data_IF_920053888016
#
_entry.id   IF_920053888016
#
_cell.length_a   1.000
_cell.length_b   1.000
_cell.length_c   1.000
_cell.angle_alpha   90.00
_cell.angle_beta   90.00
_cell.angle_gamma   90.00
#
_symmetry.space_group_name_H-M   'P 1'
#
loop_
_entity.id
_entity.type
_entity.pdbx_description
1 polymer ?
#
# COMPACT_ATOMS: atom_id res chain seq x y z
N UNK A 1 10.88 -7.32 4.84
CA UNK A 1 11.87 -7.98 6.22
C UNK A 1 11.40 -7.72 7.33
N UNK A 2 11.89 -6.62 7.76
CA UNK A 2 12.06 -5.82 9.18
C UNK A 2 10.36 -5.82 9.70
N UNK A 3 9.56 -5.17 8.81
CA UNK A 3 8.05 -5.00 8.78
C UNK A 3 7.20 -5.76 9.16
N UNK A 4 7.85 -7.28 8.74
CA UNK A 4 6.99 -8.34 8.68
C UNK A 4 7.26 -9.23 10.02
N UNK A 5 8.47 -9.10 10.24
CA UNK A 5 9.10 -9.46 11.80
C UNK A 5 8.02 -8.51 12.45
N UNK A 6 7.88 -7.03 12.97
CA UNK A 6 7.34 -6.77 13.59
C UNK A 6 5.90 -6.98 13.93
N UNK A 7 5.10 -7.23 12.51
CA UNK A 7 3.98 -7.33 12.46
C UNK A 7 3.50 -9.10 12.89
N UNK A 8 4.22 -10.14 12.43
CA UNK A 8 4.11 -11.39 12.74
C UNK A 8 4.80 -11.26 14.03
N UNK A 9 5.36 -10.29 14.98
CA UNK A 9 5.06 -10.24 16.51
C UNK A 9 4.08 -9.83 17.31
N UNK A 10 3.51 -8.70 16.76
CA UNK A 10 1.95 -8.27 16.67
C UNK A 10 1.22 -9.38 17.04
N UNK A 11 0.89 -10.06 15.24
CA UNK A 11 -0.02 -10.97 15.72
C UNK A 11 0.07 -12.26 16.67
N UNK A 12 1.55 -12.78 16.51
CA UNK A 12 1.93 -14.12 17.53
C UNK A 12 1.53 -13.97 18.56
N UNK A 13 1.68 -13.06 19.38
CA UNK A 13 1.40 -12.53 20.78
C UNK A 13 0.01 -11.79 21.22
N UNK A 14 -0.86 -11.95 20.09
CA UNK A 14 -2.43 -11.44 20.63
C UNK A 14 -2.20 -10.00 21.16
N UNK A 15 -1.30 -9.72 20.51
CA UNK A 15 -1.00 -8.08 20.94
C UNK A 15 -1.53 -7.09 19.49
N UNK A 16 -2.27 -7.36 18.35
CA UNK A 16 -3.05 -7.06 17.27
C UNK A 16 -3.64 -8.19 16.50
N UNK A 17 -4.64 -6.92 15.44
CA UNK A 17 -5.01 -8.11 14.52
C UNK A 17 -3.97 -7.24 13.03
N UNK A 18 -4.08 -8.10 12.28
CA UNK A 18 -2.99 -7.49 10.99
C UNK A 18 -4.45 -7.44 9.73
N UNK A 19 -4.63 -6.52 9.04
CA UNK A 19 -5.67 -5.91 8.17
C UNK A 19 -4.85 -5.67 6.69
N UNK A 20 -5.19 -6.43 6.06
CA UNK A 20 -4.63 -6.01 4.43
C UNK A 20 -4.46 -7.66 3.57
N UNK A 21 -3.31 -7.51 3.27
CA UNK A 21 -3.29 -8.61 2.32
C UNK A 21 -1.47 -9.34 3.06
N UNK A 22 -1.47 -10.35 1.91
CA UNK A 22 -0.18 -11.40 2.18
C UNK A 22 1.04 -10.59 2.10
N UNK A 23 2.03 -10.63 2.91
CA UNK A 23 3.43 -9.88 3.01
C UNK A 23 4.72 -10.62 1.85
N UNK A 24 5.21 -10.14 1.13
CA UNK A 24 6.32 -10.77 0.51
C UNK A 24 6.64 -12.39 0.99
N UNK A 25 7.12 -11.99 2.34
CA UNK A 25 7.90 -13.25 2.88
C UNK A 25 9.38 -13.32 2.57
N UNK A 26 10.28 -11.87 3.08
CA UNK A 26 11.57 -12.17 3.24
C UNK A 26 11.97 -12.55 4.55
N UNK A 27 12.18 -13.66 4.69
CA UNK A 27 12.79 -13.81 6.31
C UNK A 27 13.99 -14.03 6.38
N UNK A 28 14.96 -13.91 4.83
CA UNK A 28 16.12 -13.83 5.56
C UNK A 28 17.16 -12.68 5.42
N UNK A 29 18.30 -13.18 6.56
CA UNK A 29 19.30 -12.21 6.67
C UNK A 29 20.91 -12.76 5.69
N UNK A 30 20.85 -11.47 5.14
CA UNK A 30 22.23 -11.38 3.98
C UNK A 30 23.08 -10.12 4.68
N UNK A 31 24.32 -10.98 4.63
CA UNK A 31 25.83 -10.58 4.69
C UNK A 31 26.56 -10.32 3.61
N UNK A 32 27.36 -9.06 3.54
CA UNK A 32 27.92 -8.82 2.49
C UNK A 32 29.61 -9.32 3.08
N UNK A 33 30.37 -10.35 2.09
CA UNK A 33 31.51 -10.73 2.92
C UNK A 33 32.33 -10.22 1.48
N UNK A 34 33.77 -9.74 1.56
CA UNK A 34 34.54 -8.44 0.26
C UNK A 34 35.85 -9.95 0.17
N UNK A 35 35.94 -10.09 -1.16
CA UNK A 35 37.30 -11.08 -1.73
C UNK A 35 38.49 -10.33 -1.79
N UNK A 36 39.58 -11.00 -1.60
CA UNK A 36 40.55 -10.26 -2.06
C UNK A 36 41.05 -9.31 -3.24
N UNK A 37 40.20 -10.11 -4.77
CA UNK A 37 40.23 -8.93 -5.41
C UNK A 37 39.79 -7.83 -5.35
N UNK A 38 39.06 -7.72 -4.23
CA UNK A 38 37.76 -6.43 -4.27
C UNK A 38 36.61 -6.89 -4.85
N UNK A 39 36.25 -7.94 -5.23
CA UNK A 39 34.87 -8.37 -5.32
C UNK A 39 34.47 -8.77 -3.94
N UNK A 40 32.72 -8.86 -3.59
CA UNK A 40 32.37 -8.92 -2.70
C UNK A 40 30.89 -10.53 -3.28
N UNK A 41 30.71 -11.19 -2.14
CA UNK A 41 30.01 -12.52 -2.16
C UNK A 41 28.70 -11.82 -1.25
N UNK A 42 27.34 -11.86 -1.49
CA UNK A 42 25.94 -11.75 -0.38
C UNK A 42 25.54 -13.13 0.01
N UNK A 43 26.20 -13.18 1.61
CA UNK A 43 25.49 -14.84 1.64
C UNK A 43 24.29 -14.50 2.84
N UNK A 44 23.65 -15.41 2.56
CA UNK A 44 22.12 -15.78 3.73
C UNK A 44 23.15 -16.04 5.06
N UNK A 45 23.14 -15.41 5.93
CA UNK A 45 23.56 -15.80 7.66
C UNK A 45 22.31 -16.37 8.24
N UNK A 46 21.54 -15.89 8.14
CA UNK A 46 20.30 -16.66 9.52
C UNK A 46 18.77 -16.41 8.57
N UNK A 47 17.99 -17.13 9.23
CA UNK A 47 16.34 -17.02 9.13
C UNK A 47 15.77 -16.23 9.68
N UNK A 48 14.25 -15.66 10.16
CA UNK A 48 13.73 -15.35 11.04
C UNK A 48 12.69 -16.14 11.03
N UNK A 49 12.06 -16.21 12.77
CA UNK A 49 10.89 -16.87 12.91
C UNK A 49 10.13 -16.13 13.82
N UNK A 50 8.95 -15.74 13.22
CA UNK A 50 8.14 -15.41 14.40
C UNK A 50 8.33 -16.19 15.71
N UNK A 51 7.25 -15.46 17.43
CA UNK A 51 7.03 -15.80 18.29
C UNK A 51 6.44 -17.43 18.15
N UNK A 52 5.91 -18.05 17.12
CA UNK A 52 4.59 -19.04 17.26
C UNK A 52 5.35 -20.07 17.16
N UNK A 53 7.06 -19.77 16.76
CA UNK A 53 7.91 -20.45 15.52
C UNK A 53 7.78 -21.01 13.85
N UNK A 54 7.21 -19.88 13.06
CA UNK A 54 6.95 -20.05 12.16
C UNK A 54 7.92 -18.95 11.24
N UNK A 55 8.74 -20.16 10.48
CA UNK A 55 9.07 -19.02 9.32
C UNK A 55 8.17 -18.32 8.29
N UNK A 56 8.74 -17.16 8.31
CA UNK A 56 8.26 -16.14 7.21
C UNK A 56 8.83 -16.47 5.95
N UNK A 57 9.47 -17.20 5.49
CA UNK A 57 10.28 -17.12 4.13
C UNK A 57 9.49 -18.06 3.54
N UNK A 58 9.23 -17.27 2.26
CA UNK A 58 9.04 -17.77 1.07
C UNK A 58 9.62 -18.78 0.55
N UNK A 59 8.83 -19.90 -0.33
CA UNK A 59 10.27 -20.99 -0.68
C UNK A 59 11.01 -20.42 -1.56
N UNK A 60 12.21 -20.78 -2.01
CA UNK A 60 12.79 -20.47 -2.96
C UNK A 60 14.11 -21.77 -3.20
N UNK A 61 14.48 -22.02 -4.98
CA UNK A 61 15.38 -23.09 -5.45
C UNK A 61 16.55 -22.55 -6.12
N UNK A 62 17.64 -22.76 -5.78
CA UNK A 62 18.85 -22.47 -5.74
C UNK A 62 18.70 -22.79 -7.93
N UNK A 63 19.19 -21.36 -8.27
CA UNK A 63 19.20 -21.33 -9.61
C UNK A 63 18.16 -20.70 -10.43
N UNK A 64 17.05 -20.40 -9.45
CA UNK A 64 15.77 -19.82 -9.73
C UNK A 64 15.53 -18.51 -9.17
N UNK A 65 16.39 -17.46 -9.06
CA UNK A 65 16.36 -16.31 -8.73
C UNK A 65 14.96 -15.95 -9.34
N UNK A 66 15.10 -15.37 -10.46
CA UNK A 66 13.92 -15.34 -11.03
C UNK A 66 12.70 -15.13 -10.65
N UNK A 67 12.20 -16.56 -10.63
CA UNK A 67 11.22 -17.11 -10.42
C UNK A 67 10.52 -16.66 -8.66
N UNK A 68 11.47 -16.61 -7.50
CA UNK A 68 11.66 -16.11 -6.46
C UNK A 68 11.29 -14.51 -6.01
N UNK A 69 11.97 -13.91 -7.19
CA UNK A 69 11.29 -12.27 -7.33
C UNK A 69 9.88 -11.84 -8.23
N UNK A 70 9.65 -13.03 -9.45
CA UNK A 70 8.39 -12.19 -9.68
C UNK A 70 7.87 -13.15 -9.61
N UNK A 71 7.30 -13.88 -8.08
CA UNK A 71 6.46 -14.81 -7.63
C UNK A 71 5.53 -13.58 -6.42
N UNK A 72 5.85 -12.45 -6.17
CA UNK A 72 5.05 -11.09 -5.99
C UNK A 72 3.94 -11.12 -7.20
N UNK A 73 4.94 -10.84 -8.29
CA UNK A 73 4.25 -10.55 -9.67
C UNK A 73 3.19 -11.70 -10.24
N UNK A 74 3.27 -12.74 -9.68
CA UNK A 74 2.98 -14.33 -10.23
C UNK A 74 1.54 -14.03 -9.74
N UNK A 75 1.85 -14.01 -7.97
CA UNK A 75 0.87 -14.02 -7.24
C UNK A 75 -0.33 -12.93 -7.45
N UNK A 76 -0.31 -11.50 -7.78
CA UNK A 76 -1.11 -10.44 -8.24
C UNK A 76 -1.84 -10.99 -9.35
N UNK A 77 -1.25 -11.58 -10.78
CA UNK A 77 -1.79 -12.21 -12.36
C UNK A 77 -2.65 -13.17 -11.59
N UNK A 78 -2.46 -14.23 -10.28
CA UNK A 78 -3.03 -15.49 -10.56
C UNK A 78 -3.99 -15.48 -8.97
N UNK A 79 -4.44 -14.41 -8.67
CA UNK A 79 -5.32 -14.14 -7.95
C UNK A 79 -4.98 -14.10 -6.50
N UNK A 80 -4.06 -14.32 -5.85
CA UNK A 80 -3.52 -14.54 -4.18
C UNK A 80 -3.27 -12.85 -3.65
N UNK A 81 -3.40 -11.88 -4.65
CA UNK A 81 -3.99 -10.36 -3.90
C UNK A 81 -5.46 -9.88 -4.19
N UNK A 82 -5.71 -10.99 -4.66
CA UNK A 82 -7.39 -10.55 -5.07
C UNK A 82 -8.72 -11.24 -4.25
N UNK A 83 -7.92 -12.89 -4.05
CA UNK A 83 -9.12 -13.57 -3.16
C UNK A 83 -8.18 -14.29 -2.04
N UNK A 84 -8.78 -14.91 -0.94
CA UNK A 84 -8.23 -15.58 -0.25
C UNK A 84 -8.42 -16.38 -0.08
N UNK A 85 -8.92 -17.18 -1.31
CA UNK A 85 -9.57 -18.44 -0.79
C UNK A 85 -8.42 -19.10 -2.21
N UNK A 86 -7.66 -18.56 -2.92
CA UNK A 86 -6.10 -18.70 -3.68
C UNK A 86 -5.05 -18.79 -2.88
N UNK A 87 -5.38 -19.14 -1.38
CA UNK A 87 -3.76 -19.16 -0.39
C UNK A 87 -4.23 -20.30 -0.16
N UNK A 88 -3.65 -21.60 -0.89
CA UNK A 88 -3.00 -22.52 -0.44
C UNK A 88 -2.59 -23.11 0.81
N UNK A 89 -2.85 -23.12 2.34
CA UNK A 89 -1.99 -23.30 3.40
C UNK A 89 -1.33 -24.82 3.36
N UNK A 90 -0.15 -25.51 3.15
CA UNK A 90 0.04 -27.11 3.74
C UNK A 90 -0.35 -26.79 4.91
N UNK A 91 -1.18 -27.89 5.75
CA UNK A 91 -1.34 -28.13 6.97
C UNK A 91 0.21 -28.73 7.94
N UNK A 92 1.50 -28.84 7.52
CA UNK A 92 2.62 -28.66 7.96
C UNK A 92 2.52 -26.97 8.03
N UNK A 93 1.99 -25.95 7.74
CA UNK A 93 2.59 -25.04 7.96
C UNK A 93 1.33 -23.54 9.25
N UNK A 94 0.57 -25.23 9.78
CA UNK A 94 -0.32 -23.83 10.77
C UNK A 94 0.59 -23.92 11.88
N UNK A 95 0.65 -23.13 12.57
CA UNK A 95 0.77 -22.48 13.98
C UNK A 95 -0.17 -22.01 14.96
N UNK A 96 0.07 -21.66 15.91
CA UNK A 96 -0.88 -21.38 17.15
C UNK A 96 -0.16 -20.01 17.68
N UNK A 97 -1.09 -18.99 17.88
CA UNK A 97 -0.61 -17.72 18.42
C UNK A 97 -0.51 -17.83 19.99
N UNK A 98 -0.16 -17.25 20.91
CA UNK A 98 -0.10 -17.25 22.28
C UNK A 98 -1.58 -17.61 23.12
N UNK A 99 -2.37 -17.02 22.19
CA UNK A 99 -4.00 -16.97 22.67
C UNK A 99 -4.75 -18.03 22.19
N UNK A 100 -3.48 -18.63 21.38
CA UNK A 100 -4.49 -20.02 20.49
C UNK A 100 -4.99 -20.10 19.00
N UNK A 101 -5.16 -18.92 18.21
CA UNK A 101 -5.84 -18.24 16.93
C UNK A 101 -4.45 -19.30 16.18
N UNK A 102 -5.41 -19.92 14.86
CA UNK A 102 -4.56 -20.24 13.63
C UNK A 102 -4.12 -19.28 13.39
N UNK A 103 -2.79 -19.63 12.72
CA UNK A 103 -1.71 -18.63 12.05
C UNK A 103 -0.71 -19.59 11.09
N UNK A 104 -0.28 -19.15 9.71
CA UNK A 104 0.62 -19.96 9.27
C UNK A 104 1.53 -19.04 8.66
N UNK A 105 2.88 -20.27 8.59
CA UNK A 105 4.24 -20.21 8.05
C UNK A 105 4.28 -19.82 6.29
N UNK A 106 5.60 -20.24 5.46
CA UNK A 106 6.05 -20.27 4.66
C UNK A 106 5.76 -19.41 3.29
N UNK A 107 5.64 -17.73 3.94
CA UNK A 107 5.77 -16.79 2.88
C UNK A 107 5.02 -15.35 3.09
N UNK A 108 5.28 -15.13 4.39
CA UNK A 108 5.25 -13.83 4.99
C UNK A 108 4.22 -13.50 5.62
N UNK A 109 3.20 -12.96 6.38
CA UNK A 109 2.28 -12.59 7.49
C UNK A 109 0.99 -12.64 6.68
N UNK A 110 0.38 -13.53 6.93
CA UNK A 110 -0.89 -13.60 6.73
C UNK A 110 -1.72 -12.37 7.55
N UNK A 111 -2.64 -12.01 7.20
CA UNK A 111 -3.51 -11.03 7.50
C UNK A 111 -4.30 -11.49 8.61
N UNK A 112 -5.37 -11.71 9.33
CA UNK A 112 -6.27 -12.09 10.00
C UNK A 112 -7.37 -11.48 9.47
N UNK A 113 -7.41 -10.14 8.79
CA UNK A 113 -8.79 -9.52 8.17
C UNK A 113 -8.12 -9.30 6.62
N UNK A 114 -8.66 -10.51 5.92
CA UNK A 114 -8.22 -10.32 4.02
C UNK A 114 -8.78 -8.72 3.28
N UNK A 115 -8.14 -8.16 3.06
CA UNK A 115 -8.74 -7.14 1.58
C UNK A 115 -8.37 -6.86 0.60
N UNK A 116 -9.06 -7.65 0.02
CA UNK A 116 -8.62 -7.94 -1.96
C UNK A 116 -8.40 -6.61 -2.86
N UNK A 117 -6.77 -6.61 -3.22
CA UNK A 117 -6.43 -5.95 -4.03
C UNK A 117 -7.53 -5.38 -5.00
N UNK A 118 -8.32 -3.83 -4.96
CA UNK A 118 -9.14 -3.65 -5.82
C UNK A 118 -7.97 -2.68 -7.66
N UNK A 119 -8.02 -3.17 -8.31
CA UNK A 119 -7.72 -2.34 -9.62
C UNK A 119 -8.40 -1.88 -10.55
N UNK A 120 -10.02 -1.90 -10.25
CA UNK A 120 -10.76 -1.57 -11.80
C UNK A 120 -10.98 0.12 -11.67
N UNK A 121 -10.29 0.90 -10.75
CA UNK A 121 -10.17 1.98 -10.42
C UNK A 121 -9.12 2.62 -11.40
N UNK A 122 -7.87 1.37 -11.51
CA UNK A 122 -6.71 2.03 -12.16
C UNK A 122 -6.95 2.47 -13.65
N UNK A 123 -6.79 3.27 -14.20
CA UNK A 123 -6.45 3.31 -15.63
C UNK A 123 -5.29 4.08 -16.14
N UNK A 124 -5.17 3.75 -17.80
CA UNK A 124 -4.36 4.63 -18.35
C UNK A 124 -4.03 5.91 -18.41
N UNK A 125 -5.20 6.63 -18.38
CA UNK A 125 -5.30 7.96 -17.45
C UNK A 125 -4.26 8.44 -17.00
N UNK A 126 -4.99 7.71 -15.31
CA UNK A 126 -4.53 7.81 -14.26
C UNK A 126 -2.62 7.17 -14.18
N UNK A 127 -2.56 6.40 -14.85
CA UNK A 127 -1.16 6.01 -14.48
C UNK A 127 0.11 7.20 -15.17
N UNK A 128 -0.55 7.60 -16.41
CA UNK A 128 0.19 9.18 -17.08
C UNK A 128 0.44 10.12 -16.18
N UNK A 129 -0.97 10.77 -15.40
CA UNK A 129 -0.96 11.52 -14.64
C UNK A 129 -0.84 11.25 -13.42
N UNK A 130 -0.22 10.42 -12.63
CA UNK A 130 0.43 10.23 -11.84
C UNK A 130 2.02 10.13 -12.31
N UNK A 131 2.64 9.55 -13.21
CA UNK A 131 3.72 8.94 -13.30
C UNK A 131 4.56 10.39 -13.97
N UNK A 132 4.01 11.49 -14.64
CA UNK A 132 4.02 12.70 -15.31
C UNK A 132 4.00 13.67 -13.73
N UNK A 133 3.91 13.29 -12.58
CA UNK A 133 3.40 13.95 -11.24
C UNK A 133 2.10 15.03 -11.53
N UNK A 134 1.68 15.33 -12.78
CA UNK A 134 0.56 16.35 -12.75
C UNK A 134 -0.46 16.42 -11.61
N UNK A 135 -0.98 15.56 -10.92
CA UNK A 135 -1.72 15.67 -9.75
C UNK A 135 -1.21 16.39 -8.88
N UNK A 136 -0.10 16.42 -8.33
CA UNK A 136 0.97 17.13 -7.73
C UNK A 136 1.51 18.30 -7.84
N UNK A 137 1.64 18.53 -9.52
CA UNK A 137 2.17 20.05 -9.78
C UNK A 137 0.53 20.86 -9.78
N UNK A 138 -0.53 20.22 -10.23
CA UNK A 138 -1.71 21.09 -10.07
C UNK A 138 -2.01 21.25 -8.64
N UNK A 139 -2.25 20.72 -7.87
CA UNK A 139 -2.45 21.11 -6.45
C UNK A 139 -1.46 21.94 -6.15
N UNK A 140 -0.04 21.89 -5.88
CA UNK A 140 0.69 23.12 -5.76
C UNK A 140 0.11 24.27 -6.28
N UNK A 141 0.25 24.18 -7.94
CA UNK A 141 -0.51 25.35 -7.94
C UNK A 141 -1.96 26.18 -8.01
N UNK A 142 -2.65 24.88 -7.63
CA UNK A 142 -3.80 25.65 -7.13
C UNK A 142 -3.59 26.10 -5.52
N UNK A 143 -3.06 25.03 -5.07
CA UNK A 143 -2.49 25.64 -3.23
C UNK A 143 -2.13 27.01 -3.79
N UNK A 144 -1.01 27.71 -4.20
CA UNK A 144 -0.49 28.61 -4.38
C UNK A 144 -1.83 29.84 -4.97
N UNK A 145 -2.32 30.20 -6.08
CA UNK A 145 -3.72 30.56 -6.29
C UNK A 145 -4.37 30.89 -5.27
N UNK A 146 -4.59 30.17 -4.49
CA UNK A 146 -5.94 29.88 -3.37
C UNK A 146 -5.57 30.28 -2.41
N UNK A 147 -4.12 30.48 -1.92
CA UNK A 147 -3.72 30.29 -0.47
C UNK A 147 -4.06 31.34 0.41
N UNK A 148 -4.37 32.70 0.10
CA UNK A 148 -5.10 33.19 1.37
C UNK A 148 -6.43 32.83 1.86
N UNK A 149 -7.19 32.23 0.91
CA UNK A 149 -8.46 31.35 1.45
C UNK A 149 -8.19 30.23 2.06
N UNK A 150 -6.96 29.06 1.91
CA UNK A 150 -6.76 28.62 1.86
C UNK A 150 -6.17 28.19 3.75
N UNK A 151 -5.53 29.52 3.78
CA UNK A 151 -4.82 29.25 5.09
C UNK A 151 -5.71 29.72 6.03
N UNK A 152 -6.92 29.95 5.89
CA UNK A 152 -8.13 30.26 6.90
C UNK A 152 -9.07 29.24 7.75
N UNK A 153 -8.33 27.60 6.81
CA UNK A 153 -8.92 26.49 7.09
C UNK A 153 -7.83 25.80 8.32
N UNK A 154 -8.45 25.43 9.46
CA UNK A 154 -7.28 24.79 10.33
C UNK A 154 -7.75 23.39 10.62
N UNK A 155 -8.50 22.93 10.01
CA UNK A 155 -8.44 20.81 9.82
C UNK A 155 -8.78 20.72 8.57
N UNK A 156 -8.88 19.24 8.45
CA UNK A 156 -8.42 18.52 7.47
C UNK A 156 -10.19 18.18 6.86
N UNK A 157 -11.30 18.30 7.68
CA UNK A 157 -12.68 18.10 7.57
C UNK A 157 -13.24 19.67 6.96
N UNK A 158 -12.93 20.95 7.62
CA UNK A 158 -12.84 21.93 7.07
C UNK A 158 -12.65 21.98 5.43
N UNK A 159 -11.24 21.14 5.22
CA UNK A 159 -10.75 21.20 3.86
C UNK A 159 -11.00 20.46 2.66
N UNK A 160 -11.75 19.37 3.31
CA UNK A 160 -12.15 18.21 2.43
C UNK A 160 -13.99 18.94 1.74
N UNK A 161 -14.31 19.87 2.99
CA UNK A 161 -15.99 20.22 2.89
C UNK A 161 -15.70 21.69 1.91
N UNK A 162 -14.71 22.44 1.77
CA UNK A 162 -14.58 23.25 0.70
C UNK A 162 -13.86 23.06 -0.47
N UNK A 163 -13.08 21.78 -0.59
CA UNK A 163 -12.73 21.44 -1.71
C UNK A 163 -13.82 20.70 -2.65
N UNK A 164 -14.84 20.12 -1.67
CA UNK A 164 -15.84 19.49 -2.40
C UNK A 164 -16.90 20.53 -3.47
N UNK A 165 -16.79 21.25 -2.69
CA UNK A 165 -17.53 22.53 -3.59
C UNK A 165 -16.81 23.23 -5.09
N UNK A 166 -15.58 22.52 -5.21
CA UNK A 166 -14.59 23.23 -6.72
C UNK A 166 -15.36 22.27 -7.27
N UNK A 167 -14.09 22.61 -8.75
CA UNK A 167 -14.33 22.13 -9.74
C UNK A 167 -13.02 21.44 -10.25
N UNK A 168 -12.66 20.74 -9.14
CA UNK A 168 -11.19 20.65 -9.05
C UNK A 168 -10.97 19.40 -10.31
N UNK A 169 -11.74 18.20 -10.57
CA UNK A 169 -11.22 17.26 -11.67
C UNK A 169 -11.54 17.88 -12.96
N UNK A 170 -12.65 19.26 -13.14
CA UNK A 170 -12.58 19.34 -15.18
C UNK A 170 -11.38 20.59 -14.63
N UNK A 171 -10.87 21.20 -13.49
CA UNK A 171 -9.91 21.82 -13.76
C UNK A 171 -8.48 21.16 -14.28
N UNK A 172 -8.14 20.19 -13.21
CA UNK A 172 -7.28 19.31 -13.33
C UNK A 172 -6.83 18.51 -15.27
N UNK A 173 -8.34 18.04 -15.37
CA UNK A 173 -8.39 18.04 -16.75
C UNK A 173 -7.93 18.36 -17.75
N UNK A 174 -8.54 19.82 -17.53
CA UNK A 174 -8.02 21.36 -18.68
C UNK A 174 -6.43 21.25 -18.52
N UNK A 175 -5.33 21.14 -17.27
CA UNK A 175 -4.24 21.36 -16.74
C UNK A 175 -3.35 20.05 -17.53
N UNK A 176 -4.19 18.95 -17.37
CA UNK A 176 -3.36 17.68 -17.79
C UNK A 176 -3.71 17.58 -19.59
N UNK A 177 -4.29 18.53 -20.10
CA UNK A 177 -4.51 18.28 -21.46
C UNK A 177 -3.67 19.35 -22.21
N UNK A 178 -3.70 20.68 -21.32
CA UNK A 178 -2.90 21.88 -21.66
C UNK A 178 -1.30 21.05 -21.44
N UNK A 179 -0.71 19.73 -21.04
CA UNK A 179 0.51 19.53 -20.62
C UNK A 179 0.61 17.93 -21.67
N UNK A 180 -0.23 18.51 -22.71
CA UNK A 180 -0.43 17.31 -23.98
C UNK A 180 -0.92 15.74 -23.46
N UNK A 181 -1.63 15.40 -22.03
CA UNK A 181 -2.37 14.57 -21.91
C UNK A 181 -4.17 14.61 -22.43
N UNK A 182 -4.45 14.01 -23.50
CA UNK A 182 -5.28 13.53 -24.25
C UNK A 182 -6.55 13.63 -23.01
N UNK A 183 -7.66 13.94 -23.18
CA UNK A 183 -8.36 13.52 -22.56
C UNK A 183 -9.42 12.47 -22.83
N UNK A 184 -9.61 11.63 -21.88
CA UNK A 184 -10.38 10.41 -22.06
C UNK A 184 -11.60 10.12 -21.01
N UNK A 185 -12.69 10.25 -21.53
CA UNK A 185 -13.48 10.80 -20.42
C UNK A 185 -14.04 9.46 -19.94
N UNK A 186 -13.96 8.22 -20.75
CA UNK A 186 -14.22 7.04 -20.11
C UNK A 186 -13.33 6.64 -18.77
N UNK A 187 -11.62 7.07 -19.45
CA UNK A 187 -10.80 6.88 -18.01
C UNK A 187 -11.10 7.74 -17.42
N UNK A 188 -11.13 8.67 -17.24
CA UNK A 188 -11.52 9.96 -16.11
C UNK A 188 -12.79 9.40 -15.20
N UNK A 189 -13.72 9.09 -16.08
CA UNK A 189 -14.72 8.75 -15.38
C UNK A 189 -14.60 7.50 -14.02
N UNK A 190 -13.77 6.46 -14.48
CA UNK A 190 -13.18 5.31 -14.09
C UNK A 190 -12.54 5.52 -12.44
N UNK A 191 -11.74 6.56 -13.33
CA UNK A 191 -10.46 6.79 -12.09
C UNK A 191 -10.93 7.85 -10.98
N UNK A 192 -11.87 9.04 -11.82
CA UNK A 192 -12.06 10.21 -10.71
C UNK A 192 -11.63 10.07 -9.63
N UNK A 193 -12.52 9.25 -8.32
CA UNK A 193 -12.00 9.08 -7.39
C UNK A 193 -10.76 9.50 -6.55
N UNK A 194 -10.10 8.66 -7.22
CA UNK A 194 -8.68 8.67 -6.89
C UNK A 194 -8.33 10.17 -7.29
N UNK A 195 -8.07 10.20 -8.66
CA UNK A 195 -7.65 11.65 -9.11
C UNK A 195 -8.17 12.74 -7.68
N UNK A 196 -9.46 12.76 -7.84
CA UNK A 196 -9.58 13.90 -6.99
C UNK A 196 -9.38 13.42 -5.24
N UNK A 197 -9.40 12.59 -4.68
CA UNK A 197 -9.07 11.82 -3.32
C UNK A 197 -7.00 12.50 -3.02
N UNK A 198 -6.46 12.04 -4.73
CA UNK A 198 -4.74 12.37 -4.30
C UNK A 198 -4.61 14.02 -4.30
N UNK A 199 -5.24 14.74 -5.83
CA UNK A 199 -5.26 16.54 -5.53
C UNK A 199 -5.82 17.04 -4.40
N UNK A 200 -7.38 16.57 -3.16
CA UNK A 200 -7.11 17.07 -2.19
C UNK A 200 -6.36 16.56 -1.12
N UNK A 201 -5.86 15.72 -0.79
CA UNK A 201 -4.71 14.82 0.34
C UNK A 201 -3.82 16.02 -0.20
N UNK A 202 -2.87 16.27 -1.40
CA UNK A 202 -1.26 17.15 -1.60
C UNK A 202 -1.91 18.61 -1.20
N UNK A 203 -3.58 18.97 -2.24
CA UNK A 203 -4.07 20.30 -1.53
C UNK A 203 -3.60 20.70 -0.03
N UNK A 204 -4.02 19.86 0.95
CA UNK A 204 -4.18 19.87 2.05
C UNK A 204 -2.39 19.83 2.74
N UNK A 205 -2.11 18.63 2.57
CA UNK A 205 -0.75 18.57 2.39
C UNK A 205 0.35 19.94 2.63
N UNK A 206 0.24 20.86 1.58
CA UNK A 206 0.60 22.35 1.45
C UNK A 206 0.35 23.17 2.56
N UNK A 207 -0.86 22.96 3.15
CA UNK A 207 -1.28 24.24 4.14
C UNK A 207 -1.38 23.67 5.43
N UNK A 208 -1.74 22.22 6.08
CA UNK A 208 -1.84 21.62 7.10
C UNK A 208 -0.88 20.61 7.44
N UNK A 209 0.10 20.20 6.15
CA UNK A 209 1.19 19.22 6.97
C UNK A 209 0.34 17.65 6.82
N UNK A 210 1.07 16.96 7.27
CA UNK A 210 0.56 15.47 7.26
C UNK A 210 -0.82 15.29 8.00
N UNK A 211 -0.69 16.00 8.76
CA UNK A 211 -2.24 16.23 9.55
C UNK A 211 -3.55 16.34 8.67
N UNK A 212 -3.23 17.08 8.05
CA UNK A 212 -4.45 17.44 6.72
C UNK A 212 -4.08 16.48 5.25
N UNK A 213 -3.03 15.71 5.24
CA UNK A 213 -3.01 14.78 4.10
C UNK A 213 -3.73 13.14 4.03
N UNK A 214 -2.93 12.84 5.26
CA UNK A 214 -3.50 11.38 5.72
C UNK A 214 -4.98 11.24 5.76
N UNK A 215 -5.81 11.76 6.64
CA UNK A 215 -6.94 11.43 6.78
C UNK A 215 -7.40 11.77 5.03
N UNK A 216 -7.53 12.88 4.45
CA UNK A 216 -8.28 12.90 3.34
C UNK A 216 -7.56 11.92 2.33
N UNK A 217 -6.34 11.43 1.86
CA UNK A 217 -5.69 10.80 1.14
C UNK A 217 -6.30 8.92 1.14
N UNK A 218 -6.37 8.87 2.48
CA UNK A 218 -6.86 7.73 2.82
C UNK A 218 -8.61 7.51 3.75
N UNK A 219 -9.21 8.62 3.54
CA UNK A 219 -10.69 8.66 3.82
C UNK A 219 -11.67 7.53 2.74
N UNK A 220 -10.89 7.28 1.70
CA UNK A 220 -11.89 5.94 1.04
C UNK A 220 -11.02 4.68 1.02
N UNK A 221 -9.83 4.64 1.54
CA UNK A 221 -9.14 3.42 1.42
C UNK A 221 -9.92 2.19 2.29
N UNK A 222 -10.12 1.07 1.61
CA UNK A 222 -10.57 0.05 2.11
C UNK A 222 -10.16 -0.60 3.35
N UNK A 223 -8.96 -0.58 3.01
CA UNK A 223 -7.84 -1.34 4.05
C UNK A 223 -7.94 -0.54 5.78
N UNK A 224 -7.65 0.28 5.22
CA UNK A 224 -8.02 1.62 6.68
C UNK A 224 -9.91 1.32 7.03
N UNK A 225 -10.68 1.80 5.98
CA UNK A 225 -12.38 1.30 6.48
C UNK A 225 -12.43 0.42 7.17
N UNK A 226 -12.02 -1.22 6.34
CA UNK A 226 -11.47 -2.25 7.43
C UNK A 226 -10.91 -2.45 9.15
N UNK A 227 -9.48 -1.95 9.07
CA UNK A 227 -9.18 -1.80 10.06
C UNK A 227 -10.45 -0.87 11.37
N UNK A 228 -10.83 0.18 10.72
CA UNK A 228 -11.76 1.13 11.65
C UNK A 228 -13.04 0.48 12.28
N UNK A 229 -13.40 -0.46 11.07
CA UNK A 229 -14.51 -1.59 11.38
C UNK A 229 -14.23 -2.19 12.27
N UNK A 230 -12.98 -3.22 12.39
CA UNK A 230 -12.53 -3.79 13.11
C UNK A 230 -12.28 -3.42 14.61
N UNK A 231 -11.31 -2.54 15.21
CA UNK A 231 -11.87 -1.72 16.27
C UNK A 231 -13.08 -1.02 16.82
N UNK A 232 -14.17 -0.97 16.46
CA UNK A 232 -15.33 -0.80 16.56
C UNK A 232 -16.15 -1.68 17.64
N UNK A 233 -15.73 -2.80 16.47
CA UNK A 233 -16.06 -4.41 17.17
C UNK A 233 -15.63 -5.00 18.86
N UNK A 234 -14.23 -4.01 19.10
CA UNK A 234 -13.83 -4.10 20.95
C UNK A 234 -14.46 -3.38 21.55
#
# INVERSE_FOLDING_TARGET
>A
SASEIFSGAIQDNDRGIIVGRRSFGKGLVQQQFTLSDGSAVRLTVARYFTPSGRSIQKPYELGKADEYEKDFLNRLMHGDAGNKDSIQHADSLKYKTVGGRVVYGGGGIMPDIFVPLDTTEFTPYLNKVVNYGYIYQYAFQYTDKNRPQLKQIKSWTEMDSYLDKQPLLNEFVKFAAQKGIPVNTREINISKKIIVTQIKGYISRNILGDEGFYPLFYKNDKTIKKALEALSKK
#
